data_IF_360916740451
#
_entry.id   IF_360916740451
#
_cell.length_a   1.000
_cell.length_b   1.000
_cell.length_c   1.000
_cell.angle_alpha   90.00
_cell.angle_beta   90.00
_cell.angle_gamma   90.00
#
_symmetry.space_group_name_H-M   'P 1'
#
loop_
_entity.id
_entity.type
_entity.pdbx_description
1 polymer ?
#
# COMPACT_ATOMS: atom_id res chain seq x y z
N UNK A 1 38.81 -10.23 -35.92
CA UNK A 1 38.84 -9.15 -35.30
C UNK A 1 37.72 -8.34 -34.31
N UNK A 2 38.26 -7.94 -33.10
CA UNK A 2 36.85 -7.34 -32.45
C UNK A 2 36.78 -6.07 -32.68
N UNK A 3 35.49 -5.61 -33.23
CA UNK A 3 35.23 -4.34 -32.93
C UNK A 3 34.89 -3.33 -31.90
N UNK A 4 35.63 -2.64 -31.58
CA UNK A 4 35.33 -1.95 -30.07
C UNK A 4 34.32 -0.92 -30.38
N UNK A 5 33.26 -0.67 -29.86
CA UNK A 5 32.31 0.70 -30.03
C UNK A 5 32.25 0.92 -28.73
N UNK A 6 32.77 2.28 -28.60
CA UNK A 6 32.85 3.60 -27.72
C UNK A 6 31.37 4.07 -27.57
N UNK A 7 30.74 4.10 -26.25
CA UNK A 7 29.66 4.80 -26.18
C UNK A 7 30.16 6.10 -25.29
N UNK A 8 29.33 7.25 -26.24
CA UNK A 8 29.22 8.57 -26.14
C UNK A 8 28.26 9.02 -24.99
N UNK A 9 28.12 9.06 -23.88
CA UNK A 9 26.94 9.54 -23.10
C UNK A 9 27.44 11.28 -23.02
N UNK A 10 27.12 12.09 -24.00
CA UNK A 10 27.17 13.34 -23.81
C UNK A 10 26.05 13.81 -24.11
N UNK A 11 24.77 13.97 -24.03
CA UNK A 11 23.30 14.75 -24.51
C UNK A 11 22.57 15.28 -23.55
N UNK A 12 22.35 16.37 -22.59
CA UNK A 12 21.09 16.91 -22.62
C UNK A 12 20.25 16.54 -21.50
N UNK A 13 20.15 17.29 -20.26
CA UNK A 13 19.13 18.29 -20.04
C UNK A 13 19.25 18.71 -18.45
N UNK A 14 20.39 19.64 -18.12
CA UNK A 14 19.99 20.19 -16.64
C UNK A 14 20.45 21.64 -17.12
N UNK A 15 19.71 22.74 -16.93
CA UNK A 15 20.14 24.24 -16.55
C UNK A 15 18.54 25.05 -17.16
N UNK A 16 17.29 25.31 -15.92
CA UNK A 16 16.57 26.58 -16.04
C UNK A 16 17.15 27.31 -15.08
N UNK A 17 18.21 28.24 -15.13
CA UNK A 17 18.19 29.65 -14.50
C UNK A 17 17.16 30.78 -14.77
N UNK A 18 16.66 31.12 -13.85
CA UNK A 18 16.09 32.89 -13.95
C UNK A 18 16.64 33.69 -12.81
N UNK A 19 16.85 34.32 -13.09
CA UNK A 19 17.67 35.86 -12.21
C UNK A 19 16.36 36.78 -11.75
N UNK A 20 16.63 37.37 -10.51
CA UNK A 20 16.44 38.72 -10.33
C UNK A 20 14.71 39.52 -10.51
N UNK A 21 14.10 40.30 -9.63
CA UNK A 21 14.50 41.77 -9.63
C UNK A 21 13.59 41.87 -8.11
N UNK A 22 13.47 42.78 -7.54
CA UNK A 22 13.34 43.35 -6.07
C UNK A 22 13.20 44.63 -6.28
N UNK A 23 12.23 45.79 -5.94
CA UNK A 23 12.64 46.60 -4.45
C UNK A 23 11.16 46.80 -3.59
N UNK A 24 11.77 47.57 -2.41
CA UNK A 24 11.73 47.80 -1.48
C UNK A 24 10.35 48.70 -1.38
N UNK A 25 9.74 49.16 0.02
CA UNK A 25 8.86 49.55 0.92
C UNK A 25 7.76 49.20 2.10
N UNK A 26 7.53 50.11 2.79
CA UNK A 26 7.90 50.14 4.19
C UNK A 26 7.45 49.85 5.41
N UNK A 27 7.40 49.93 6.35
CA UNK A 27 7.15 49.18 7.88
C UNK A 27 5.22 49.59 8.27
N UNK A 28 4.13 48.48 8.55
CA UNK A 28 2.89 48.96 8.94
C UNK A 28 3.15 48.96 10.80
N UNK A 29 3.06 50.15 11.52
CA UNK A 29 2.32 50.38 12.95
C UNK A 29 0.81 50.50 12.64
N UNK A 30 0.06 49.59 13.43
CA UNK A 30 -1.29 49.99 12.91
C UNK A 30 -2.17 49.15 14.21
N UNK A 31 -2.13 50.14 15.57
CA UNK A 31 -2.87 49.73 16.66
C UNK A 31 -4.81 48.72 16.43
N UNK A 32 -5.26 48.04 17.04
CA UNK A 32 -6.20 47.99 17.27
C UNK A 32 -7.55 47.97 16.41
N UNK A 33 -8.46 46.46 16.56
CA UNK A 33 -9.64 46.70 17.11
C UNK A 33 -10.30 45.11 17.16
N UNK A 34 -10.98 45.28 18.43
CA UNK A 34 -12.25 43.75 18.51
C UNK A 34 -12.99 43.72 17.34
N UNK A 35 -13.35 42.59 16.56
CA UNK A 35 -13.64 42.48 15.56
C UNK A 35 -14.51 40.75 16.04
N UNK A 36 -15.72 41.20 16.53
CA UNK A 36 -16.27 39.66 16.93
C UNK A 36 -16.54 39.22 15.73
N UNK A 37 -16.26 38.11 15.61
CA UNK A 37 -15.92 37.67 14.63
C UNK A 37 -16.98 35.99 14.84
N UNK A 38 -17.91 36.19 14.05
CA UNK A 38 -18.87 35.30 13.64
C UNK A 38 -18.58 33.90 12.85
N UNK A 39 -18.46 32.82 13.55
CA UNK A 39 -18.04 31.09 12.60
C UNK A 39 -18.95 31.42 11.73
N UNK A 40 -18.47 31.15 10.37
CA UNK A 40 -18.97 30.68 9.33
C UNK A 40 -19.28 29.30 9.04
N UNK A 41 -20.70 29.18 8.76
CA UNK A 41 -20.47 27.93 8.69
C UNK A 41 -19.34 27.31 7.44
N UNK A 42 -18.50 25.97 8.25
CA UNK A 42 -18.02 25.50 6.76
C UNK A 42 -18.96 24.73 5.88
N UNK A 43 -19.25 24.63 4.79
CA UNK A 43 -19.79 23.52 3.81
C UNK A 43 -19.02 22.44 4.09
N UNK A 44 -19.62 21.63 4.46
CA UNK A 44 -19.29 19.92 4.36
C UNK A 44 -19.17 19.14 2.78
N UNK A 45 -17.90 18.84 2.84
CA UNK A 45 -17.49 18.29 1.71
C UNK A 45 -18.16 17.51 1.70
N UNK A 46 -18.98 16.77 0.46
CA UNK A 46 -19.48 15.34 0.12
C UNK A 46 -18.49 14.13 0.26
N UNK A 47 -18.39 13.72 1.50
CA UNK A 47 -17.62 12.59 1.33
C UNK A 47 -17.92 11.93 0.11
N UNK A 48 -16.74 11.12 -0.64
CA UNK A 48 -17.55 10.08 -1.34
C UNK A 48 -18.06 8.79 -0.72
N UNK A 49 -18.75 8.28 -1.22
CA UNK A 49 -19.54 6.84 -1.10
C UNK A 49 -18.72 5.77 -0.89
N UNK A 50 -18.38 5.15 0.96
CA UNK A 50 -17.58 4.38 0.95
C UNK A 50 -18.41 2.91 0.05
N UNK A 51 -17.49 2.82 -1.38
CA UNK A 51 -17.69 1.67 -2.17
C UNK A 51 -17.67 0.41 -1.13
N UNK A 52 -18.99 -0.71 -1.57
CA UNK A 52 -18.89 -1.59 -0.80
C UNK A 52 -17.85 -2.01 -0.91
N UNK A 53 -17.53 -3.08 -0.11
CA UNK A 53 -16.05 -4.16 -0.01
C UNK A 53 -16.70 -4.88 -0.17
N UNK A 54 -16.45 -5.39 -1.71
CA UNK A 54 -16.73 -6.76 -2.43
C UNK A 54 -16.19 -7.92 -1.92
N UNK A 55 -16.99 -8.48 -0.58
CA UNK A 55 -16.72 -9.73 -0.10
C UNK A 55 -16.60 -10.75 -1.16
N UNK A 56 -15.48 -10.78 -1.63
CA UNK A 56 -15.84 -12.20 -2.72
C UNK A 56 -15.46 -13.25 -1.80
N UNK A 57 -16.26 -14.04 -1.29
CA UNK A 57 -16.36 -14.94 -0.38
C UNK A 57 -16.35 -15.95 -1.82
N UNK A 58 -15.84 -16.50 -2.20
CA UNK A 58 -15.57 -17.46 -3.40
C UNK A 58 -15.74 -18.64 -2.02
N UNK A 59 -16.48 -19.50 -2.04
CA UNK A 59 -16.21 -20.32 -1.56
C UNK A 59 -16.50 -21.59 -2.53
N UNK A 60 -15.68 -22.60 -2.39
CA UNK A 60 -15.21 -23.87 -3.28
C UNK A 60 -16.74 -24.37 -3.41
N UNK A 61 -16.49 -25.74 -3.33
CA UNK A 61 -17.08 -26.92 -3.55
C UNK A 61 -17.09 -27.50 -2.09
N UNK A 62 -15.96 -27.11 -1.36
CA UNK A 62 -15.76 -27.71 -0.03
C UNK A 62 -16.41 -27.19 0.86
N UNK A 63 -17.24 -26.05 0.44
CA UNK A 63 -17.11 -25.15 1.64
C UNK A 63 -16.39 -24.09 2.37
N UNK A 64 -15.17 -24.46 2.20
CA UNK A 64 -14.31 -23.53 2.63
C UNK A 64 -13.65 -22.01 1.88
N UNK A 65 -13.48 -21.28 2.69
CA UNK A 65 -12.92 -20.26 1.90
C UNK A 65 -11.34 -20.40 1.29
N UNK A 66 -11.01 -19.61 0.40
CA UNK A 66 -9.62 -19.55 -0.24
C UNK A 66 -8.58 -19.89 0.75
N UNK A 67 -8.83 -18.28 2.27
CA UNK A 67 -7.79 -18.42 2.92
C UNK A 67 -7.68 -19.68 3.92
N UNK A 68 -8.77 -20.35 4.06
CA UNK A 68 -9.02 -21.72 5.15
C UNK A 68 -8.33 -22.49 3.75
N UNK A 69 -8.32 -22.99 2.82
CA UNK A 69 -7.59 -23.89 2.32
C UNK A 69 -6.41 -23.91 1.95
N UNK A 70 -5.81 -22.45 2.05
CA UNK A 70 -4.73 -22.19 1.91
C UNK A 70 -3.84 -22.67 3.18
N UNK A 71 -4.56 -22.24 4.50
CA UNK A 71 -3.69 -22.74 5.57
C UNK A 71 -3.76 -24.06 5.77
N UNK A 72 -4.55 -25.03 5.42
CA UNK A 72 -4.95 -26.31 5.38
C UNK A 72 -3.46 -26.68 4.47
N UNK A 73 -3.17 -25.95 3.68
CA UNK A 73 -1.98 -27.00 2.66
C UNK A 73 -0.97 -26.24 3.38
N UNK A 74 -0.61 -25.49 4.30
CA UNK A 74 0.21 -24.86 4.58
C UNK A 74 0.22 -26.30 6.22
N UNK A 75 -0.21 -26.50 6.84
CA UNK A 75 -0.47 -27.40 8.11
C UNK A 75 -0.02 -28.78 7.25
N UNK A 76 -0.37 -29.29 6.26
CA UNK A 76 -0.37 -30.10 5.57
C UNK A 76 0.65 -30.79 5.01
N UNK A 77 1.38 -29.68 4.29
CA UNK A 77 2.08 -29.59 3.43
C UNK A 77 3.80 -29.34 3.92
N UNK A 78 3.35 -28.31 4.88
CA UNK A 78 4.57 -27.05 4.85
C UNK A 78 4.41 -25.88 4.52
N UNK A 79 4.77 -24.82 4.36
CA UNK A 79 5.19 -23.11 3.59
C UNK A 79 6.24 -23.70 3.20
N UNK A 80 7.08 -24.61 3.23
CA UNK A 80 8.32 -23.92 2.63
C UNK A 80 8.72 -25.00 1.18
N UNK A 81 7.48 -26.12 1.24
CA UNK A 81 7.86 -26.86 0.38
C UNK A 81 6.34 -26.22 -0.76
N UNK A 82 5.38 -25.75 -0.70
CA UNK A 82 4.91 -25.12 -1.27
C UNK A 82 4.63 -24.10 -2.15
N UNK A 83 4.84 -24.31 -3.43
CA UNK A 83 5.28 -23.33 -4.44
C UNK A 83 3.54 -22.39 -4.77
N UNK A 84 4.37 -21.15 -5.24
CA UNK A 84 3.10 -20.48 -5.25
C UNK A 84 2.07 -20.79 -6.39
N UNK A 85 2.87 -20.86 -7.48
CA UNK A 85 1.68 -21.21 -8.65
C UNK A 85 0.85 -22.35 -8.15
N UNK A 86 1.13 -23.12 -7.28
CA UNK A 86 0.16 -24.42 -6.88
C UNK A 86 -0.94 -23.86 -5.82
N UNK A 87 -0.61 -23.19 -5.07
CA UNK A 87 -0.94 -22.20 -4.29
C UNK A 87 -2.19 -21.52 -5.11
N UNK A 88 -1.84 -20.82 -5.96
CA UNK A 88 -2.87 -20.04 -6.65
C UNK A 88 -3.80 -20.71 -7.30
N UNK A 89 -3.26 -22.03 -8.27
CA UNK A 89 -4.29 -22.49 -8.89
C UNK A 89 -5.36 -23.07 -7.77
N UNK A 90 -4.97 -23.63 -6.59
CA UNK A 90 -5.86 -24.46 -5.64
C UNK A 90 -6.56 -23.68 -4.88
N UNK A 91 -6.40 -22.85 -4.75
CA UNK A 91 -7.14 -21.68 -3.96
C UNK A 91 -7.38 -20.61 -4.71
N UNK A 92 -6.82 -19.81 -5.89
CA UNK A 92 -7.44 -18.83 -6.37
C UNK A 92 -6.75 -17.34 -6.31
N UNK A 93 -5.94 -17.65 -4.90
CA UNK A 93 -5.20 -16.43 -4.06
C UNK A 93 -3.89 -16.25 -4.65
N UNK A 94 -3.98 -14.43 -5.19
CA UNK A 94 -2.81 -14.03 -5.82
C UNK A 94 -1.73 -14.31 -4.80
N UNK A 95 -0.44 -14.76 -5.20
CA UNK A 95 0.96 -14.20 -4.77
C UNK A 95 0.79 -13.35 -3.58
N UNK A 96 0.34 -12.16 -4.07
CA UNK A 96 0.87 -11.36 -3.46
C UNK A 96 -0.31 -11.40 -1.53
N UNK A 97 -1.59 -11.85 -2.30
CA UNK A 97 -2.24 -12.44 -1.05
C UNK A 97 -1.91 -13.00 -0.27
N UNK A 98 -1.37 -13.99 -0.82
CA UNK A 98 -0.36 -15.09 -0.04
C UNK A 98 0.36 -14.72 0.97
N UNK A 99 1.32 -13.49 0.59
CA UNK A 99 2.38 -13.49 1.23
C UNK A 99 2.07 -12.30 2.26
N UNK A 100 1.05 -11.45 2.34
CA UNK A 100 0.18 -10.75 3.35
C UNK A 100 -0.33 -11.77 4.34
N UNK A 101 -0.71 -13.09 3.85
CA UNK A 101 -1.49 -13.32 5.09
C UNK A 101 -0.41 -14.51 5.79
N UNK A 102 0.96 -14.19 5.33
CA UNK A 102 2.17 -15.55 5.82
C UNK A 102 2.85 -14.23 6.45
N UNK A 103 3.18 -13.04 6.41
CA UNK A 103 4.24 -12.13 7.00
C UNK A 103 4.63 -12.11 8.56
N UNK A 104 5.79 -12.01 8.48
CA UNK A 104 6.84 -12.37 9.49
C UNK A 104 6.49 -11.06 10.56
N UNK A 105 6.21 -9.92 10.14
CA UNK A 105 6.41 -8.76 10.71
C UNK A 105 4.91 -8.90 11.60
N UNK A 106 4.51 -9.73 12.08
CA UNK A 106 3.13 -9.78 13.07
C UNK A 106 1.82 -9.20 12.68
N UNK A 107 2.01 -8.63 11.28
CA UNK A 107 1.19 -8.33 10.57
C UNK A 107 0.15 -9.70 9.90
N UNK A 108 0.69 -10.36 9.43
CA UNK A 108 -0.07 -11.74 8.82
C UNK A 108 -1.03 -12.40 9.46
N UNK A 109 -1.79 -12.51 9.19
CA UNK A 109 -2.67 -13.12 10.11
C UNK A 109 -3.13 -14.71 10.22
N UNK A 110 -2.49 -15.40 9.22
CA UNK A 110 -2.60 -16.94 9.13
C UNK A 110 -1.21 -16.79 10.19
N UNK A 111 -0.43 -16.33 9.80
CA UNK A 111 0.92 -16.32 10.63
C UNK A 111 0.82 -16.37 11.92
N UNK A 112 -0.08 -15.11 12.49
CA UNK A 112 -0.34 -15.23 14.28
C UNK A 112 -1.13 -15.89 14.33
N UNK A 113 -2.22 -16.37 13.60
CA UNK A 113 -3.18 -17.36 14.28
C UNK A 113 -2.58 -18.90 14.60
N UNK A 114 -1.15 -19.25 13.92
CA UNK A 114 -1.16 -20.14 13.42
C UNK A 114 0.15 -20.30 14.52
N UNK A 115 0.82 -19.28 15.19
CA UNK A 115 2.02 -19.15 16.25
C UNK A 115 0.90 -18.89 17.74
N UNK A 116 0.21 -18.32 17.97
CA UNK A 116 -0.66 -18.05 18.91
C UNK A 116 -1.58 -19.55 19.33
N UNK A 117 -1.75 -20.12 18.47
CA UNK A 117 -2.13 -21.92 18.49
C UNK A 117 -1.00 -22.85 18.84
N UNK A 118 0.07 -22.74 18.41
CA UNK A 118 1.36 -23.47 18.91
C UNK A 118 1.86 -22.66 19.90
N UNK A 119 1.88 -21.64 20.20
CA UNK A 119 2.10 -21.48 21.62
C UNK A 119 1.54 -21.59 23.21
N UNK A 120 -0.17 -21.78 23.03
CA UNK A 120 -0.66 -22.68 24.07
C UNK A 120 -1.35 -23.94 24.08
N UNK A 121 -0.23 -24.65 23.11
CA UNK A 121 0.07 -26.05 22.86
C UNK A 121 0.80 -26.52 23.91
#
# INVERSE_FOLDING_TARGET
>A
MPVKREIEEEYYNSEQEEEFDSPKTPPQEGKSSLGKSTPSPKKARPTPPKKPAVSTTTVDSDGLSAKAKYAIMIIQRGIEVLKKDEVEAATGLNGNQQRDLTRKDGKGWLRKALMGIAENL
#
